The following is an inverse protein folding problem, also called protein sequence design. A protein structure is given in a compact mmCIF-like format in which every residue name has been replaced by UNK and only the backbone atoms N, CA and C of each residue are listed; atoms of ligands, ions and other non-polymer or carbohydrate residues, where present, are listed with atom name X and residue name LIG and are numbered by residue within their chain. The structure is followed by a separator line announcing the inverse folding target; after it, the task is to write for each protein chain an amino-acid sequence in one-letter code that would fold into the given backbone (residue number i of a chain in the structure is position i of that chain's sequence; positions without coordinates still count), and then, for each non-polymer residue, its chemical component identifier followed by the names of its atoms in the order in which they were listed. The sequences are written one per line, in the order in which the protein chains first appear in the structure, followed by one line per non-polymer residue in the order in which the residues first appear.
data_IF_141577053733
#
_entry.id   IF_141577053733
#
_cell.length_a   1.000
_cell.length_b   1.000
_cell.length_c   1.000
_cell.angle_alpha   90.00
_cell.angle_beta   90.00
_cell.angle_gamma   90.00
#
_symmetry.space_group_name_H-M   'P 1'
#
loop_
_entity.id
_entity.type
_entity.pdbx_description
1 polymer ?
#
# COMPACT_ATOMS: atom_id res chain seq x y z
N UNK A 1 -24.09 -7.63 6.79
CA UNK A 1 -22.78 -7.51 6.42
C UNK A 1 -21.74 -8.25 6.01
N UNK A 2 -21.15 -8.62 4.67
CA UNK A 2 -19.91 -9.49 4.58
C UNK A 2 -19.27 -9.05 5.05
N UNK A 3 -18.54 -9.58 6.12
CA UNK A 3 -17.19 -9.21 6.55
C UNK A 3 -16.34 -8.92 5.37
N UNK A 4 -15.08 -8.29 5.38
CA UNK A 4 -14.05 -7.91 4.31
C UNK A 4 -12.95 -8.25 5.19
N UNK A 5 -12.06 -8.75 4.03
CA UNK A 5 -10.21 -9.18 4.75
C UNK A 5 -9.58 -8.05 3.98
N UNK A 6 -8.58 -7.22 5.72
CA UNK A 6 -7.93 -6.44 5.39
C UNK A 6 -6.32 -7.01 5.90
N UNK A 7 -5.25 -6.55 5.39
CA UNK A 7 -3.89 -6.65 5.31
C UNK A 7 -3.45 -5.60 5.47
N UNK A 8 -2.94 -5.49 6.61
CA UNK A 8 -2.44 -4.15 7.03
C UNK A 8 -0.96 -4.07 6.72
N UNK A 9 -0.04 -3.74 5.83
CA UNK A 9 1.10 -4.74 5.77
C UNK A 9 2.36 -3.78 6.68
N UNK A 10 3.43 -3.98 7.39
CA UNK A 10 4.22 -3.24 7.90
C UNK A 10 6.02 -3.68 7.86
N UNK A 11 6.52 -3.00 7.66
CA UNK A 11 8.12 -3.49 7.30
C UNK A 11 9.29 -3.41 8.53
N UNK A 12 9.01 -2.10 9.52
CA UNK A 12 9.67 -1.97 10.67
C UNK A 12 9.19 -2.10 11.67
N UNK A 13 9.04 -3.04 12.19
CA UNK A 13 8.38 -2.93 13.91
C UNK A 13 7.73 -1.52 14.76
N UNK A 14 9.53 -1.42 15.05
CA UNK A 14 9.48 0.13 15.85
C UNK A 14 8.91 1.46 15.25
N UNK A 15 8.90 1.17 13.71
CA UNK A 15 8.31 2.12 13.23
C UNK A 15 7.20 2.42 12.78
N UNK A 16 6.55 1.25 12.31
CA UNK A 16 5.21 0.91 11.23
C UNK A 16 4.37 0.83 12.27
N UNK A 17 4.27 -0.18 13.12
CA UNK A 17 4.03 -1.29 13.82
C UNK A 17 2.73 -0.37 14.38
N UNK A 18 2.78 0.65 15.48
CA UNK A 18 2.08 1.30 15.95
C UNK A 18 1.04 2.31 15.40
N UNK A 19 1.34 3.00 13.98
CA UNK A 19 0.33 3.58 13.13
C UNK A 19 -0.51 2.53 12.04
N UNK A 20 0.14 1.86 11.93
CA UNK A 20 -0.76 0.66 11.18
C UNK A 20 -1.48 -0.08 11.93
N UNK A 21 -1.65 -0.11 13.07
CA UNK A 21 -2.09 -0.72 14.08
C UNK A 21 -3.42 -0.14 14.48
N UNK A 22 -3.38 1.24 14.83
CA UNK A 22 -4.36 2.35 14.78
C UNK A 22 -5.57 2.19 13.63
N UNK A 23 -4.64 2.10 12.50
CA UNK A 23 -5.41 1.89 11.31
C UNK A 23 -6.35 0.55 11.02
N UNK A 24 -5.31 -0.38 11.30
CA UNK A 24 -5.80 -1.39 11.81
C UNK A 24 -7.40 -1.61 12.79
N UNK A 25 -7.53 -1.13 14.26
CA UNK A 25 -8.51 -0.83 14.95
C UNK A 25 -9.55 -0.21 14.21
N UNK A 26 -9.51 0.90 13.96
CA UNK A 26 -11.07 1.85 12.78
C UNK A 26 -11.72 0.56 12.19
N UNK A 27 -10.52 0.11 10.97
CA UNK A 27 -11.34 -1.03 10.17
C UNK A 27 -11.68 -2.19 11.04
N UNK A 28 -11.53 -2.97 12.06
CA UNK A 28 -12.00 -3.71 12.33
C UNK A 28 -13.13 -3.25 13.65
N UNK A 29 -13.43 -2.39 13.99
CA UNK A 29 -14.25 -1.38 14.55
C UNK A 29 -15.74 -1.30 13.53
N UNK A 30 -15.51 -1.48 12.55
CA UNK A 30 -16.28 -1.46 11.31
C UNK A 30 -16.49 -2.94 11.10
N UNK A 31 -16.39 -3.66 12.06
CA UNK A 31 -17.09 -5.35 11.76
C UNK A 31 -16.01 -5.82 10.55
N UNK A 32 -14.87 -5.40 10.22
CA UNK A 32 -14.10 -6.10 9.42
C UNK A 32 -13.13 -6.98 10.02
N UNK A 33 -12.40 -7.96 9.59
CA UNK A 33 -11.45 -8.90 9.91
C UNK A 33 -9.85 -8.18 8.88
N UNK A 34 -8.90 -8.17 10.16
CA UNK A 34 -7.80 -7.31 9.91
C UNK A 34 -6.41 -8.14 10.17
N UNK A 35 -5.94 -8.07 9.53
CA UNK A 35 -4.61 -9.20 9.91
C UNK A 35 -3.38 -7.23 9.91
N UNK A 36 -2.96 -7.18 10.55
CA UNK A 36 -1.65 -6.75 10.93
C UNK A 36 -0.44 -7.61 10.18
N UNK A 37 0.40 -7.56 9.71
CA UNK A 37 1.33 -8.50 9.06
C UNK A 37 2.64 -7.85 8.70
N UNK A 38 3.62 -8.60 8.39
CA UNK A 38 5.00 -8.20 8.02
C UNK A 38 4.69 -8.21 6.65
N UNK A 39 5.32 -7.45 6.07
CA UNK A 39 5.89 -7.81 4.95
C UNK A 39 6.45 -8.99 4.08
N UNK A 40 7.60 -9.20 4.38
CA UNK A 40 8.18 -10.53 4.31
C UNK A 40 7.35 -11.82 4.66
N UNK A 41 6.46 -11.92 5.70
CA UNK A 41 5.68 -12.95 6.10
C UNK A 41 4.56 -12.48 5.29
N UNK A 42 4.21 -12.05 4.81
CA UNK A 42 3.21 -12.47 3.89
C UNK A 42 3.08 -12.62 2.99
N UNK A 43 4.13 -11.97 2.01
CA UNK A 43 4.72 -12.37 0.71
C UNK A 43 4.69 -13.94 0.39
N UNK A 44 5.75 -14.17 1.59
CA UNK A 44 6.37 -15.39 1.64
C UNK A 44 4.69 -16.63 1.79
N UNK A 45 4.01 -16.16 2.69
CA UNK A 45 2.78 -17.07 2.60
C UNK A 45 1.17 -16.38 1.75
N UNK A 46 1.63 -15.50 0.49
CA UNK A 46 0.60 -15.31 0.34
C UNK A 46 -0.37 -16.32 -0.50
N UNK A 47 -0.38 -17.73 -0.92
CA UNK A 47 -1.37 -18.51 -0.83
C UNK A 47 -2.06 -18.63 0.33
N UNK A 48 -1.77 -18.40 1.75
CA UNK A 48 -2.52 -18.81 2.41
C UNK A 48 -3.78 -17.71 2.90
N UNK A 49 -3.60 -16.73 2.40
CA UNK A 49 -4.37 -15.71 3.08
C UNK A 49 -5.55 -15.85 1.75
N UNK A 50 -6.87 -15.66 2.31
CA UNK A 50 -8.13 -15.33 1.27
C UNK A 50 -8.00 -14.24 1.14
N UNK A 51 -8.94 -13.72 0.10
CA UNK A 51 -8.51 -12.23 -1.33
C UNK A 51 -9.46 -11.40 0.11
N UNK A 52 -8.94 -10.45 0.00
CA UNK A 52 -9.32 -8.77 0.34
C UNK A 52 -8.49 -7.81 -0.02
N UNK A 53 -8.41 -6.56 0.70
CA UNK A 53 -7.51 -5.16 0.53
C UNK A 53 -6.47 -5.64 1.16
N UNK A 54 -5.27 -5.38 0.30
CA UNK A 54 -4.02 -5.10 1.19
C UNK A 54 -3.96 -3.18 1.53
N UNK A 55 -3.08 -2.75 2.41
CA UNK A 55 -2.66 -1.78 2.84
C UNK A 55 -1.30 -1.49 2.60
N UNK A 56 -0.53 -1.41 1.65
CA UNK A 56 0.77 -0.93 1.68
C UNK A 56 1.65 0.32 1.53
N UNK A 57 2.49 0.54 1.83
CA UNK A 57 3.18 1.63 2.24
C UNK A 57 3.89 2.49 0.74
N UNK A 58 3.81 1.64 -0.09
CA UNK A 58 4.18 2.12 -1.61
C UNK A 58 4.19 1.17 -2.77
N UNK A 59 4.31 1.78 -3.67
CA UNK A 59 4.16 0.88 -4.99
C UNK A 59 5.41 1.50 -5.89
N UNK A 60 6.87 0.92 -5.92
CA UNK A 60 7.94 1.21 -6.39
C UNK A 60 8.10 0.56 -7.32
N UNK A 61 9.17 0.72 -8.18
CA UNK A 61 9.55 -0.46 -9.49
C UNK A 61 10.06 -1.45 -9.51
N UNK A 62 11.05 -1.74 -8.30
CA UNK A 62 11.58 -2.67 -7.89
C UNK A 62 10.56 -3.52 -7.32
N UNK A 63 9.34 -3.61 -6.76
CA UNK A 63 8.96 -4.07 -6.44
C UNK A 63 7.19 -4.70 -7.19
N UNK A 64 7.49 -4.28 -8.38
CA UNK A 64 6.33 -4.34 -9.59
C UNK A 64 5.75 -6.46 -9.25
N UNK A 65 6.88 -6.91 -9.45
CA UNK A 65 6.04 -8.61 -9.45
C UNK A 65 5.79 -8.64 -8.06
N UNK A 66 6.38 -8.29 -7.26
CA UNK A 66 5.34 -8.26 -6.12
C UNK A 66 4.16 -8.10 -6.16
N UNK A 67 3.45 -6.78 -6.08
CA UNK A 67 2.09 -6.38 -6.44
C UNK A 67 1.75 -6.97 -7.59
N UNK A 68 1.73 -7.42 -8.91
CA UNK A 68 1.50 -8.31 -9.60
C UNK A 68 0.53 -9.75 -8.91
N UNK A 69 1.71 -10.04 -8.47
CA UNK A 69 1.03 -11.08 -7.42
C UNK A 69 0.13 -11.20 -6.52
N UNK A 70 0.18 -10.40 -6.24
CA UNK A 70 -1.21 -10.07 -5.20
C UNK A 70 -2.22 -9.30 -5.82
N UNK A 71 -2.31 -8.54 -7.11
CA UNK A 71 -3.30 -8.27 -7.99
C UNK A 71 -3.64 -10.14 -8.43
N UNK A 72 -3.01 -10.57 -9.55
CA UNK A 72 -2.98 -11.69 -10.02
C UNK A 72 -4.14 -13.24 -8.95
N UNK A 73 -3.76 -12.94 -8.08
CA UNK A 73 -4.90 -13.48 -7.00
C UNK A 73 -5.90 -13.06 -6.51
N UNK A 74 -6.47 -11.89 -7.17
CA UNK A 74 -7.81 -10.98 -6.74
C UNK A 74 -7.38 -10.47 -5.61
N UNK A 75 -6.68 -9.59 -4.52
CA UNK A 75 -6.70 -8.62 -4.30
C UNK A 75 -6.68 -7.15 -4.58
N UNK A 76 -7.11 -6.74 -3.63
CA UNK A 76 -7.38 -5.31 -4.01
C UNK A 76 -5.75 -4.44 -3.13
N UNK A 77 -5.53 -3.66 -4.19
CA UNK A 77 -4.01 -3.00 -3.51
C UNK A 77 -4.78 -1.35 -3.41
N UNK A 78 -4.55 -0.71 -1.82
CA UNK A 78 -4.19 -0.11 -1.43
C UNK A 78 -3.28 0.89 -0.98
N UNK A 79 -2.85 1.81 -0.89
CA UNK A 79 -1.65 2.52 -0.91
C UNK A 79 -1.41 3.72 0.33
N UNK A 80 -0.71 3.84 0.87
CA UNK A 80 -0.58 4.75 1.56
C UNK A 80 1.13 5.37 1.95
N UNK A 81 1.62 6.18 1.20
CA UNK A 81 2.88 6.55 1.01
C UNK A 81 3.16 7.16 2.93
N UNK A 82 3.90 6.75 3.78
CA UNK A 82 4.22 7.35 4.90
C UNK A 82 5.78 8.06 4.74
N UNK A 83 6.63 7.95 3.40
CA UNK A 83 7.79 8.66 3.45
C UNK A 83 7.58 9.87 2.39
N UNK A 84 6.09 10.77 2.10
CA UNK A 84 5.60 11.53 1.24
C UNK A 84 6.21 12.72 1.57
N UNK A 85 7.05 12.98 3.04
CA UNK A 85 7.71 14.15 3.06
C UNK A 85 9.06 14.30 2.64
N UNK A 86 9.51 12.78 1.50
CA UNK A 86 10.85 12.79 1.22
C UNK A 86 10.71 13.63 -0.73
N UNK A 87 9.94 13.59 -1.13
CA UNK A 87 9.41 14.43 -2.31
C UNK A 87 10.10 15.94 -2.45
N UNK A 88 11.26 16.13 -2.78
CA UNK A 88 11.82 17.13 -3.18
C UNK A 88 11.73 17.47 -4.42
N UNK A 89 11.21 19.06 -4.13
CA UNK A 89 10.45 19.68 -5.31
C UNK A 89 11.07 19.30 -6.93
N UNK A 90 12.80 19.37 -6.87
CA UNK A 90 13.06 19.46 -7.88
C UNK A 90 14.00 18.30 -8.80
N UNK A 91 13.58 16.96 -8.43
CA UNK A 91 13.65 15.51 -8.40
C UNK A 91 12.72 14.77 -9.12
N UNK A 92 12.45 15.05 -10.17
CA UNK A 92 11.70 13.77 -11.65
C UNK A 92 11.74 12.51 -11.44
N UNK A 93 13.05 12.48 -11.30
CA UNK A 93 13.93 10.82 -11.04
C UNK A 93 13.15 9.91 -9.74
N UNK A 94 13.13 10.98 -8.97
CA UNK A 94 12.81 10.45 -7.71
C UNK A 94 12.01 10.23 -7.56
N UNK A 95 10.84 10.73 -7.79
CA UNK A 95 9.19 10.34 -8.20
C UNK A 95 8.86 8.63 -8.98
N UNK A 96 9.62 8.84 -10.08
CA UNK A 96 9.54 7.62 -11.08
C UNK A 96 9.81 6.46 -10.46
N UNK A 97 11.33 6.82 -9.25
CA UNK A 97 11.63 5.49 -9.10
C UNK A 97 10.35 4.96 -7.79
N UNK A 98 10.09 5.79 -6.83
CA UNK A 98 8.58 5.39 -6.09
C UNK A 98 7.75 4.92 -6.41
N UNK A 99 7.05 5.25 -7.33
CA UNK A 99 5.75 5.29 -7.87
C UNK A 99 6.14 4.69 -9.38
N UNK A 100 5.28 3.18 -9.24
CA UNK A 100 5.59 2.44 -10.50
C UNK A 100 4.28 2.75 -11.29
N UNK A 101 4.46 3.72 -12.20
CA UNK A 101 3.35 3.77 -13.05
C UNK A 101 2.84 2.39 -13.72
N UNK A 102 3.20 1.36 -13.98
CA UNK A 102 2.32 0.09 -13.89
C UNK A 102 1.56 -0.13 -13.00
N UNK A 103 2.17 -0.47 -11.66
CA UNK A 103 1.25 -0.93 -10.38
C UNK A 103 0.21 0.31 -10.26
N UNK A 104 0.84 1.77 -10.22
CA UNK A 104 -0.39 2.78 -10.41
C UNK A 104 -1.86 2.77 -11.24
N UNK A 105 -1.89 2.40 -11.87
CA UNK A 105 -3.13 2.01 -13.02
C UNK A 105 -4.25 0.85 -12.42
N UNK A 106 -3.09 -0.32 -11.76
CA UNK A 106 -4.03 -1.28 -11.01
C UNK A 106 -4.38 -0.95 -9.27
N UNK A 107 -3.82 -0.13 -8.67
CA UNK A 107 -4.39 -0.24 -7.37
C UNK A 107 -5.64 0.41 -7.25
N UNK A 108 -6.53 0.53 -6.50
CA UNK A 108 -8.05 1.08 -6.10
C UNK A 108 -7.78 1.96 -5.21
N UNK A 109 -6.97 2.68 -4.51
CA UNK A 109 -6.61 3.84 -3.85
C UNK A 109 -5.54 4.15 -3.60
N UNK A 110 -4.29 5.72 -3.69
CA UNK A 110 -3.46 5.91 -3.23
C UNK A 110 -3.82 7.19 -2.11
N UNK A 111 -3.47 6.66 -1.53
CA UNK A 111 -3.61 8.04 -0.23
C UNK A 111 -2.83 9.39 0.15
N UNK A 112 -2.61 10.63 -0.47
CA UNK A 112 -1.89 11.79 -0.42
C UNK A 112 -2.18 12.02 0.79
N UNK A 113 -0.79 12.92 1.31
CA UNK A 113 -0.48 13.47 2.36
C UNK A 113 -0.77 14.80 2.30
N UNK A 114 -1.25 15.08 1.05
CA UNK A 114 -1.97 16.54 0.77
C UNK A 114 -1.55 17.03 -0.74
N UNK A 115 -2.49 18.08 -1.53
CA UNK A 115 -2.21 18.63 -2.64
C UNK A 115 -0.94 18.71 -3.28
N UNK A 116 0.09 18.72 -2.63
CA UNK A 116 1.64 18.60 -3.18
C UNK A 116 1.60 17.13 -4.22
N UNK A 117 1.68 16.21 -2.86
CA UNK A 117 1.97 15.09 -3.89
C UNK A 117 0.80 14.27 -4.19
N UNK A 118 -0.28 14.70 -4.26
CA UNK A 118 -1.55 14.28 -5.04
C UNK A 118 -1.06 15.01 -6.68
N UNK A 119 -0.77 16.07 -7.11
CA UNK A 119 -0.44 17.26 -7.96
C UNK A 119 0.81 15.83 -8.77
N UNK A 120 1.98 15.35 -7.63
CA UNK A 120 2.70 14.73 -8.43
C UNK A 120 2.06 13.93 -9.23
N UNK A 121 1.86 12.82 -7.83
CA UNK A 121 1.16 11.52 -8.90
C UNK A 121 0.17 11.71 -10.27
N UNK A 122 -0.59 12.27 -10.22
CA UNK A 122 -0.97 12.85 -11.11
C UNK A 122 -0.31 13.12 -12.60
N UNK A 123 1.15 13.79 -12.20
CA UNK A 123 1.55 13.79 -13.19
C UNK A 123 2.16 12.83 -13.90
N UNK A 124 2.57 11.39 -12.61
CA UNK A 124 3.61 11.11 -13.22
C UNK A 124 2.36 9.60 -14.07
N UNK A 125 1.10 9.47 -13.65
CA UNK A 125 0.35 8.94 -14.11
C UNK A 125 -0.12 9.26 -15.65
N UNK A 126 0.46 10.51 -16.28
CA UNK A 126 0.01 11.16 -17.59
C UNK A 126 0.84 10.54 -18.12
#
# INVERSE_FOLDING_TARGET
MKKKNYYIIYEIENRDFIPRMLIGLELAKNGNRVFLVSKYFFYKNLNYFPTGMILEKGITNDEEKNYDKILDRGHLLSVIDEEGARYYDNEPKFLSIRISKKTSKKISHFFCWGNKQKKKKLTILL
#
